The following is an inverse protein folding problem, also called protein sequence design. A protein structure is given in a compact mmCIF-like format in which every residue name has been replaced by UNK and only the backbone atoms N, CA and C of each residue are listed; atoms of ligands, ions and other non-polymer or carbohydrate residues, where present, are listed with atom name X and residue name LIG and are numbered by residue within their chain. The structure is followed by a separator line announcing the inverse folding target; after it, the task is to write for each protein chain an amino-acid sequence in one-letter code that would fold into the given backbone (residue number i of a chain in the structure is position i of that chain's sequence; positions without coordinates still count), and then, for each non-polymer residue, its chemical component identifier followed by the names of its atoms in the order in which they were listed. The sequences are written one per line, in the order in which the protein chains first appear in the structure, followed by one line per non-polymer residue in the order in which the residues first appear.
data_IF_045780662924
#
_entry.id   IF_045780662924
#
_cell.length_a   1.000
_cell.length_b   1.000
_cell.length_c   1.000
_cell.angle_alpha   90.00
_cell.angle_beta   90.00
_cell.angle_gamma   90.00
#
_symmetry.space_group_name_H-M   'P 1'
#
loop_
_entity.id
_entity.type
_entity.pdbx_description
1 polymer ?
#
# COMPACT_ATOMS: atom_id res chain seq x y z
N UNK A 1 3.89 -32.15 29.40
CA UNK A 1 4.85 -30.85 28.33
C UNK A 1 4.13 -29.82 27.95
N UNK A 2 3.94 -28.71 28.26
CA UNK A 2 3.35 -27.49 27.53
C UNK A 2 4.29 -26.54 26.57
N UNK A 3 4.13 -27.09 25.20
CA UNK A 3 4.84 -26.83 24.07
C UNK A 3 4.30 -24.87 24.46
N UNK A 4 5.08 -23.61 24.64
CA UNK A 4 5.60 -22.49 24.92
C UNK A 4 5.46 -22.32 23.30
N UNK A 5 4.46 -22.64 22.04
CA UNK A 5 3.76 -21.90 21.19
C UNK A 5 3.86 -20.12 21.17
N UNK A 6 5.37 -19.87 20.19
CA UNK A 6 5.63 -18.25 20.22
C UNK A 6 4.42 -17.36 20.42
N UNK A 7 3.91 -17.09 20.75
CA UNK A 7 2.64 -15.89 21.03
C UNK A 7 2.94 -15.09 20.24
N UNK A 8 2.56 -14.41 19.37
CA UNK A 8 2.29 -13.33 18.69
C UNK A 8 2.36 -11.77 19.67
N UNK A 9 3.31 -11.44 20.03
CA UNK A 9 2.99 -10.10 20.65
C UNK A 9 2.13 -8.46 20.08
N UNK A 10 0.84 -8.45 20.42
CA UNK A 10 -0.13 -7.71 19.59
C UNK A 10 0.29 -6.47 19.97
N UNK A 11 1.27 -5.47 19.50
CA UNK A 11 1.31 -3.92 20.05
C UNK A 11 0.39 -3.52 19.69
N UNK A 12 -0.50 -3.91 18.28
CA UNK A 12 -1.16 -2.81 18.18
C UNK A 12 -3.00 -3.38 18.07
N UNK A 13 -3.59 -2.69 18.25
CA UNK A 13 -5.29 -3.34 18.29
C UNK A 13 -5.69 -3.37 17.25
N UNK A 14 -6.23 -3.91 16.66
CA UNK A 14 -7.28 -4.28 15.42
C UNK A 14 -7.77 -2.70 14.90
N UNK A 15 -8.28 -1.86 15.71
CA UNK A 15 -8.38 -0.25 15.24
C UNK A 15 -7.10 0.51 14.53
N UNK A 16 -5.90 0.00 15.44
CA UNK A 16 -4.85 0.76 15.34
C UNK A 16 -4.33 0.35 13.54
N UNK A 17 -4.42 -0.96 13.44
CA UNK A 17 -4.38 -1.17 12.21
C UNK A 17 -5.19 -1.40 11.24
N UNK A 18 -6.92 -0.79 11.39
CA UNK A 18 -7.79 -0.46 10.34
C UNK A 18 -7.02 1.14 10.31
N UNK A 19 -6.34 2.07 11.15
CA UNK A 19 -6.17 3.75 11.07
C UNK A 19 -5.21 3.18 10.41
N UNK A 20 -4.02 2.39 10.03
CA UNK A 20 -2.66 2.27 9.50
C UNK A 20 -2.92 2.22 8.25
N UNK A 21 -4.20 1.02 8.18
CA UNK A 21 -4.71 0.81 6.95
C UNK A 21 -5.39 1.62 5.62
N UNK A 22 -6.43 2.26 6.59
CA UNK A 22 -6.74 3.69 5.68
C UNK A 22 -5.89 4.81 5.51
N UNK A 23 -5.18 4.94 6.22
CA UNK A 23 -3.85 5.92 6.13
C UNK A 23 -2.98 5.52 4.65
N UNK A 24 -2.64 4.24 4.87
CA UNK A 24 -1.94 3.94 3.77
C UNK A 24 -2.90 4.37 2.34
N UNK A 25 -3.86 3.58 2.05
CA UNK A 25 -4.43 3.99 1.21
C UNK A 25 -5.23 5.47 0.70
N UNK A 26 -5.25 6.30 1.60
CA UNK A 26 -5.42 7.37 1.43
C UNK A 26 -4.38 8.27 0.49
N UNK A 27 -3.13 7.75 1.02
CA UNK A 27 -1.61 8.07 0.32
C UNK A 27 -1.97 7.61 -0.92
N UNK A 28 -1.86 6.98 -1.18
CA UNK A 28 -1.39 5.90 -1.96
C UNK A 28 -2.84 6.19 -3.47
N UNK A 29 -3.86 6.59 -3.15
CA UNK A 29 -4.78 7.42 -3.87
C UNK A 29 -4.43 8.66 -4.19
N UNK A 30 -4.30 9.54 -2.69
CA UNK A 30 -3.61 10.58 -3.04
C UNK A 30 -2.72 11.81 -4.13
N UNK A 31 -1.93 10.80 -3.25
CA UNK A 31 -0.32 11.47 -3.46
C UNK A 31 0.34 10.22 -4.28
N UNK A 32 -0.08 9.39 -4.42
CA UNK A 32 0.61 7.74 -5.34
C UNK A 32 1.78 7.39 -5.11
N UNK A 33 2.59 6.62 -5.52
CA UNK A 33 3.92 6.28 -5.79
C UNK A 33 4.75 6.61 -7.11
N UNK A 34 5.94 6.74 -7.30
CA UNK A 34 7.03 7.15 -8.35
C UNK A 34 7.20 5.91 -8.74
N UNK A 35 7.57 5.76 -10.08
CA UNK A 35 7.73 4.04 -10.36
C UNK A 35 8.47 4.66 -11.52
N UNK A 36 9.92 4.43 -11.63
CA UNK A 36 11.09 4.81 -12.77
C UNK A 36 10.98 4.03 -13.68
N UNK A 37 9.76 3.23 -14.11
CA UNK A 37 10.07 1.88 -14.96
C UNK A 37 8.42 2.09 -15.83
N UNK A 38 8.76 1.90 -16.98
CA UNK A 38 7.43 2.62 -17.78
C UNK A 38 6.48 1.51 -18.10
N UNK A 39 7.30 0.08 -18.24
CA UNK A 39 6.44 -1.13 -18.26
C UNK A 39 5.49 -1.34 -16.93
N UNK A 40 6.22 -0.68 -15.77
CA UNK A 40 5.65 -0.81 -14.50
C UNK A 40 4.57 0.53 -14.63
N UNK A 41 4.52 1.45 -14.92
CA UNK A 41 3.16 2.66 -14.89
C UNK A 41 2.37 1.76 -15.74
N UNK A 42 2.36 1.19 -17.20
CA UNK A 42 1.88 0.72 -18.31
C UNK A 42 0.98 -0.65 -17.32
N UNK A 43 1.52 -1.41 -16.74
CA UNK A 43 1.16 -2.54 -15.84
C UNK A 43 0.15 -2.23 -15.09
N UNK A 44 0.24 -0.58 -14.09
CA UNK A 44 -0.45 0.09 -12.62
C UNK A 44 -1.54 0.19 -13.82
N UNK A 45 -1.35 1.22 -14.83
CA UNK A 45 -2.45 1.86 -15.36
C UNK A 45 -3.20 1.10 -16.05
N UNK A 46 -3.21 -0.37 -16.69
CA UNK A 46 -4.17 -1.22 -17.26
C UNK A 46 -5.17 -1.80 -15.81
N UNK A 47 -4.30 -1.82 -15.23
CA UNK A 47 -5.08 -2.56 -13.34
C UNK A 47 -5.88 -1.16 -13.06
N UNK A 48 -6.29 -0.04 -13.17
CA UNK A 48 -6.98 1.36 -12.99
C UNK A 48 -6.54 1.86 -12.34
N UNK A 49 -5.00 2.09 -11.89
CA UNK A 49 -4.19 3.04 -11.28
C UNK A 49 -4.11 4.08 -12.12
N UNK A 50 -4.19 5.59 -11.90
CA UNK A 50 -4.32 6.76 -12.50
C UNK A 50 -2.70 7.43 -12.41
N UNK A 51 -2.15 7.23 -14.20
CA UNK A 51 -0.99 7.37 -14.09
C UNK A 51 -0.48 8.76 -14.85
N UNK A 52 0.20 9.38 -14.35
CA UNK A 52 1.05 10.66 -15.03
C UNK A 52 2.36 10.59 -15.37
N UNK A 53 1.98 10.14 -16.59
CA UNK A 53 3.56 9.53 -17.11
C UNK A 53 4.94 10.77 -17.15
N UNK A 54 4.15 12.10 -17.15
CA UNK A 54 5.24 13.02 -17.05
C UNK A 54 5.95 12.85 -15.60
N UNK A 55 5.40 13.01 -14.83
CA UNK A 55 6.15 13.33 -13.08
C UNK A 55 6.39 11.28 -12.88
N UNK A 56 6.41 10.30 -13.80
CA UNK A 56 6.00 8.85 -13.36
C UNK A 56 5.34 8.83 -12.04
N UNK A 57 4.38 9.00 -11.49
CA UNK A 57 3.14 8.58 -10.64
C UNK A 57 2.78 8.05 -10.61
N UNK A 58 2.46 7.03 -10.22
CA UNK A 58 0.93 6.11 -10.00
C UNK A 58 -0.09 6.19 -9.04
N UNK A 59 -1.52 6.80 -8.68
CA UNK A 59 -2.25 7.08 -8.04
C UNK A 59 -2.96 5.42 -8.10
N UNK A 60 -3.22 4.76 -6.69
CA UNK A 60 -3.84 3.74 -6.72
C UNK A 60 -5.17 3.59 -6.16
N UNK A 61 -6.14 3.82 -6.32
CA UNK A 61 -7.53 3.66 -6.14
C UNK A 61 -8.24 2.57 -5.29
#
# INVERSE_FOLDING_TARGET
MKKLGKSLLKLLSKEDLDKIHYATAQVLEKTGAKFLHDEALDILEKNGAIVDRKTKIAKIP
#
